data_IF_463394411746
#
_entry.id   IF_463394411746
#
_cell.length_a   1.000
_cell.length_b   1.000
_cell.length_c   1.000
_cell.angle_alpha   90.00
_cell.angle_beta   90.00
_cell.angle_gamma   90.00
#
_symmetry.space_group_name_H-M   'P 1'
#
loop_
_entity.id
_entity.type
_entity.pdbx_description
1 polymer ?
#
# COMPACT_ATOMS: atom_id res chain seq x y z
N UNK A 1 -6.07 -82.95 42.07
CA UNK A 1 -6.37 -81.84 43.15
C UNK A 1 -7.04 -80.51 42.36
N UNK A 2 -8.34 -80.28 41.86
CA UNK A 2 -8.89 -79.34 42.79
C UNK A 2 -8.79 -77.84 42.29
N UNK A 3 -8.95 -76.88 41.17
CA UNK A 3 -10.84 -76.56 41.63
C UNK A 3 -11.44 -76.03 40.50
N UNK A 4 -12.50 -76.15 39.94
CA UNK A 4 -13.45 -75.20 39.49
C UNK A 4 -13.82 -74.18 39.54
N UNK A 5 -14.07 -73.35 38.95
CA UNK A 5 -15.47 -72.44 38.92
C UNK A 5 -15.99 -72.13 37.49
N UNK A 6 -17.17 -72.51 37.73
CA UNK A 6 -18.81 -72.31 37.04
C UNK A 6 -19.15 -70.61 36.25
N UNK A 7 -19.66 -70.98 35.09
CA UNK A 7 -20.73 -70.28 34.62
C UNK A 7 -21.18 -68.48 34.93
N UNK A 8 -21.30 -67.87 34.16
CA UNK A 8 -22.42 -67.66 33.37
C UNK A 8 -22.48 -66.78 31.89
N UNK A 9 -23.54 -67.68 31.52
CA UNK A 9 -23.76 -67.44 29.53
C UNK A 9 -25.13 -66.24 29.80
N UNK A 10 -25.03 -65.06 28.73
CA UNK A 10 -26.15 -64.31 28.59
C UNK A 10 -26.04 -64.23 27.15
N UNK A 11 -26.55 -64.84 25.92
CA UNK A 11 -26.64 -64.44 24.66
C UNK A 11 -27.98 -63.67 24.23
N UNK A 12 -27.54 -62.66 23.70
CA UNK A 12 -28.41 -61.37 22.84
C UNK A 12 -28.19 -61.57 21.68
N UNK A 13 -29.02 -61.75 20.62
CA UNK A 13 -29.03 -61.78 19.38
C UNK A 13 -29.98 -60.18 19.04
N UNK A 14 -29.20 -59.36 18.58
CA UNK A 14 -30.06 -58.37 17.52
C UNK A 14 -29.01 -58.00 16.21
N UNK A 15 -30.07 -57.97 15.57
CA UNK A 15 -30.17 -57.61 13.72
C UNK A 15 -29.44 -56.55 13.36
N UNK A 16 -28.82 -56.75 12.63
CA UNK A 16 -27.83 -55.72 11.52
C UNK A 16 -29.28 -54.79 10.79
N UNK A 17 -29.11 -53.72 11.57
CA UNK A 17 -29.30 -52.38 10.44
C UNK A 17 -27.89 -51.74 10.41
N UNK A 18 -27.64 -51.82 9.17
CA UNK A 18 -26.59 -50.93 7.91
C UNK A 18 -27.12 -49.61 7.88
N UNK A 19 -26.49 -49.18 8.48
CA UNK A 19 -26.23 -47.44 8.17
C UNK A 19 -25.50 -47.18 7.27
N UNK A 20 -25.51 -45.88 6.63
CA UNK A 20 -24.01 -45.64 5.84
C UNK A 20 -23.15 -44.98 6.69
N UNK A 21 -22.05 -45.20 6.05
CA UNK A 21 -20.92 -45.46 6.42
C UNK A 21 -20.84 -43.88 6.09
N UNK A 22 -21.47 -42.15 6.43
CA UNK A 22 -21.18 -41.06 6.01
C UNK A 22 -19.88 -41.36 6.45
N UNK A 23 -18.62 -41.12 5.24
CA UNK A 23 -17.15 -40.98 5.72
C UNK A 23 -17.49 -39.16 5.73
N UNK A 24 -16.80 -39.02 7.17
CA UNK A 24 -16.67 -37.95 8.11
C UNK A 24 -15.55 -36.98 7.26
N UNK A 25 -15.56 -37.20 5.89
CA UNK A 25 -14.38 -36.07 5.47
C UNK A 25 -14.12 -34.56 5.92
N UNK A 26 -12.73 -35.00 6.87
CA UNK A 26 -12.19 -33.74 7.86
C UNK A 26 -12.30 -32.67 6.54
N UNK A 27 -12.52 -31.71 6.65
CA UNK A 27 -12.47 -30.75 6.25
C UNK A 27 -11.26 -29.91 6.85
N UNK A 28 -9.87 -29.60 5.92
CA UNK A 28 -8.55 -29.45 6.27
C UNK A 28 -8.35 -28.12 5.86
N UNK A 29 -8.65 -27.67 4.94
CA UNK A 29 -8.89 -26.11 4.70
C UNK A 29 -9.93 -25.57 5.68
N UNK A 30 -8.46 -24.58 6.20
CA UNK A 30 -8.63 -23.61 7.08
C UNK A 30 -9.57 -22.01 6.68
N UNK A 31 -9.59 -21.45 7.36
CA UNK A 31 -10.26 -20.27 7.43
C UNK A 31 -9.30 -19.25 6.02
N UNK A 32 -9.69 -19.02 5.40
CA UNK A 32 -8.77 -18.13 4.08
C UNK A 32 -8.19 -18.98 3.15
N UNK A 33 -8.44 -20.59 3.29
CA UNK A 33 -7.78 -21.30 2.26
C UNK A 33 -8.41 -21.60 1.58
N UNK A 34 -7.98 -22.23 -0.09
CA UNK A 34 -8.79 -22.21 -0.75
C UNK A 34 -9.01 -23.88 -0.65
N UNK A 35 -10.66 -23.90 -1.01
CA UNK A 35 -11.47 -24.55 -1.20
C UNK A 35 -12.07 -24.91 -2.36
N UNK A 36 -11.64 -24.40 -3.69
CA UNK A 36 -12.76 -24.82 -4.89
C UNK A 36 -12.10 -23.65 -5.98
N UNK A 37 -12.19 -23.91 -6.79
CA UNK A 37 -11.58 -23.67 -8.47
C UNK A 37 -12.18 -24.77 -9.12
N UNK A 38 -11.80 -24.42 -10.88
CA UNK A 38 -11.43 -25.00 -11.62
C UNK A 38 -9.84 -25.71 -11.82
N UNK A 39 -9.46 -27.07 -11.62
CA UNK A 39 -8.23 -27.76 -11.98
C UNK A 39 -7.48 -28.18 -10.27
N UNK A 40 -8.73 -27.59 -8.96
CA UNK A 40 -8.43 -27.63 -7.80
C UNK A 40 -8.90 -28.93 -7.32
N UNK A 41 -7.42 -29.99 -6.47
CA UNK A 41 -7.13 -31.01 -6.26
C UNK A 41 -7.66 -31.42 -4.80
N UNK A 42 -7.93 -30.73 -4.12
CA UNK A 42 -8.34 -30.59 -2.57
C UNK A 42 -9.95 -30.91 -2.11
N UNK A 43 -9.51 -31.10 -1.23
CA UNK A 43 -11.39 -31.04 -0.75
C UNK A 43 -11.90 -29.96 -0.49
N UNK A 44 -13.53 -29.88 -1.32
CA UNK A 44 -14.27 -29.16 -1.41
C UNK A 44 -15.00 -28.40 -0.34
N UNK A 45 -14.21 -28.14 0.81
CA UNK A 45 -14.92 -27.44 2.07
C UNK A 45 -14.06 -27.34 2.70
N UNK A 46 -14.86 -26.50 3.88
CA UNK A 46 -14.10 -25.72 5.33
C UNK A 46 -14.32 -26.25 6.66
N UNK A 47 -13.32 -25.77 7.31
CA UNK A 47 -13.21 -25.84 8.93
C UNK A 47 -14.66 -25.09 9.21
N UNK A 48 -14.88 -26.06 10.34
CA UNK A 48 -16.15 -25.79 10.75
C UNK A 48 -16.28 -23.98 11.39
N UNK A 49 -17.56 -23.58 11.01
CA UNK A 49 -17.47 -21.97 11.13
C UNK A 49 -17.34 -21.35 9.77
N UNK A 50 -16.66 -21.76 9.10
CA UNK A 50 -16.49 -21.11 7.87
C UNK A 50 -17.44 -21.59 6.23
N UNK A 51 -17.19 -21.06 5.58
CA UNK A 51 -18.03 -21.14 4.00
C UNK A 51 -17.64 -21.51 2.72
N UNK A 52 -17.41 -22.22 1.79
CA UNK A 52 -16.47 -22.23 1.04
C UNK A 52 -16.86 -21.32 0.01
N UNK A 53 -16.38 -19.86 -0.40
CA UNK A 53 -17.04 -19.19 -1.15
C UNK A 53 -16.49 -18.90 -2.59
N UNK A 54 -16.86 -18.96 -3.58
CA UNK A 54 -16.37 -18.81 -5.13
C UNK A 54 -16.00 -17.09 -5.19
N UNK A 55 -15.01 -17.11 -5.21
CA UNK A 55 -14.23 -15.80 -5.60
C UNK A 55 -13.78 -15.26 -7.32
N UNK A 56 -14.01 -16.52 -7.93
CA UNK A 56 -13.40 -16.90 -9.50
C UNK A 56 -13.97 -18.18 -9.96
N UNK A 57 -13.40 -18.42 -11.54
CA UNK A 57 -14.09 -19.70 -11.84
C UNK A 57 -12.70 -20.75 -11.31
N UNK A 58 -11.32 -20.05 -11.36
CA UNK A 58 -10.72 -21.08 -11.07
C UNK A 58 -10.06 -20.86 -9.24
N UNK A 59 -10.88 -20.10 -8.70
CA UNK A 59 -10.39 -19.98 -7.28
C UNK A 59 -11.66 -19.61 -6.20
N UNK A 60 -12.11 -20.62 -4.97
CA UNK A 60 -13.05 -20.78 -3.89
C UNK A 60 -11.83 -20.20 -3.01
N UNK A 61 -12.71 -20.16 -2.00
CA UNK A 61 -11.87 -19.40 -0.92
C UNK A 61 -12.59 -19.83 0.67
N UNK A 62 -12.37 -20.64 1.66
CA UNK A 62 -12.71 -20.50 2.92
C UNK A 62 -13.04 -18.82 3.57
N UNK A 63 -14.10 -18.47 3.82
CA UNK A 63 -14.46 -17.36 4.63
C UNK A 63 -15.34 -17.82 5.56
N UNK A 64 -15.09 -16.93 6.98
CA UNK A 64 -15.77 -16.61 8.05
C UNK A 64 -17.55 -16.78 7.71
N UNK A 65 -18.21 -17.48 8.15
CA UNK A 65 -20.01 -17.44 8.23
C UNK A 65 -20.47 -17.82 8.97
N UNK A 66 -20.87 -17.09 9.54
CA UNK A 66 -22.01 -17.70 10.99
C UNK A 66 -22.96 -18.75 10.69
N UNK A 67 -23.71 -19.73 11.21
CA UNK A 67 -24.30 -20.30 11.09
C UNK A 67 -25.50 -19.99 10.61
N UNK A 68 -26.41 -20.20 9.90
CA UNK A 68 -28.10 -19.61 9.32
C UNK A 68 -29.04 -19.73 10.58
N UNK A 69 -29.91 -18.57 10.39
CA UNK A 69 -30.91 -18.97 11.53
C UNK A 69 -32.08 -19.13 9.89
N UNK A 70 -32.81 -19.93 9.62
CA UNK A 70 -33.73 -20.54 9.46
C UNK A 70 -34.50 -19.76 8.80
N UNK A 71 -35.42 -20.20 7.53
CA UNK A 71 -36.67 -19.39 6.73
C UNK A 71 -38.06 -19.11 7.18
N UNK A 72 -37.95 -17.82 7.02
CA UNK A 72 -40.03 -17.65 7.67
C UNK A 72 -39.94 -16.80 6.06
N UNK A 73 -41.43 -17.77 5.63
CA UNK A 73 -42.48 -17.18 5.00
C UNK A 73 -42.93 -16.14 4.71
N UNK A 74 -42.75 -15.30 3.96
CA UNK A 74 -44.05 -14.26 3.89
C UNK A 74 -44.08 -13.67 2.41
N UNK A 75 -45.27 -13.57 2.20
CA UNK A 75 -45.40 -13.64 0.74
C UNK A 75 -46.51 -12.33 1.35
N UNK A 76 -45.52 -11.49 -0.43
CA UNK A 76 -46.29 -10.10 -0.85
C UNK A 76 -46.18 -9.72 -1.86
N UNK A 77 -47.60 -9.90 -2.82
CA UNK A 77 -47.68 -9.83 -3.91
C UNK A 77 -47.23 -8.04 -4.84
N UNK A 78 -46.47 -7.99 -5.34
CA UNK A 78 -46.41 -6.79 -6.21
C UNK A 78 -46.82 -6.47 -7.37
N UNK A 79 -47.62 -5.72 -7.90
CA UNK A 79 -48.46 -5.59 -9.16
C UNK A 79 -47.43 -5.27 -10.20
N UNK A 80 -47.62 -5.63 -11.24
CA UNK A 80 -46.77 -5.36 -11.99
C UNK A 80 -47.46 -3.57 -12.95
N UNK A 81 -47.17 -2.70 -13.24
CA UNK A 81 -47.47 -1.98 -13.78
C UNK A 81 -46.42 -1.81 -15.24
N UNK A 82 -46.13 -1.93 -16.40
CA UNK A 82 -45.45 -1.70 -17.35
C UNK A 82 -45.46 -0.54 -17.41
N UNK A 83 -44.31 0.41 -17.22
CA UNK A 83 -44.14 1.53 -18.05
C UNK A 83 -43.09 1.53 -19.52
N UNK A 84 -43.82 1.80 -20.63
CA UNK A 84 -43.32 2.18 -21.86
C UNK A 84 -42.85 3.16 -22.30
N UNK A 85 -41.70 3.47 -22.57
CA UNK A 85 -41.03 5.02 -22.89
C UNK A 85 -40.07 4.50 -24.03
N UNK A 86 -40.34 4.82 -25.20
CA UNK A 86 -39.86 4.56 -26.67
C UNK A 86 -38.17 5.59 -26.32
N UNK A 87 -37.29 4.83 -27.00
CA UNK A 87 -35.56 5.17 -27.41
C UNK A 87 -35.93 6.57 -28.13
N UNK A 88 -34.63 7.63 -27.16
CA UNK A 88 -33.62 8.26 -28.35
C UNK A 88 -32.30 8.37 -28.02
N UNK A 89 -31.44 8.14 -28.99
CA UNK A 89 -30.18 7.70 -28.73
C UNK A 89 -29.41 9.14 -28.55
N UNK A 90 -28.97 9.21 -27.60
CA UNK A 90 -27.85 10.10 -26.91
C UNK A 90 -26.57 9.37 -27.00
N UNK A 91 -25.63 9.93 -27.58
CA UNK A 91 -24.09 9.27 -26.77
C UNK A 91 -23.36 9.71 -25.59
N UNK A 92 -24.10 9.09 -24.57
CA UNK A 92 -23.76 10.03 -23.04
C UNK A 92 -21.86 9.45 -22.84
N UNK A 93 -21.28 10.15 -22.86
CA UNK A 93 -20.20 9.42 -22.18
C UNK A 93 -20.15 9.23 -20.74
N UNK A 94 -20.39 8.41 -20.13
CA UNK A 94 -20.63 7.90 -18.61
C UNK A 94 -19.74 8.78 -18.18
N UNK A 95 -20.23 9.62 -16.78
CA UNK A 95 -19.52 10.73 -16.01
C UNK A 95 -18.89 9.18 -15.06
N UNK A 96 -17.03 9.50 -14.90
CA UNK A 96 -16.85 8.24 -14.01
C UNK A 96 -17.18 8.09 -12.69
N UNK A 97 -17.22 7.38 -12.25
CA UNK A 97 -17.84 6.74 -10.84
C UNK A 97 -17.30 8.02 -10.18
N UNK A 98 -18.34 8.75 -9.92
CA UNK A 98 -17.98 9.88 -8.38
C UNK A 98 -17.54 9.11 -7.17
N UNK A 99 -15.99 9.52 -6.68
CA UNK A 99 -15.65 9.29 -5.69
C UNK A 99 -16.08 9.54 -4.49
N UNK A 100 -17.17 9.12 -3.46
CA UNK A 100 -17.53 9.20 -2.23
C UNK A 100 -16.94 8.09 -1.68
N UNK A 101 -16.41 6.88 -2.42
CA UNK A 101 -16.04 5.70 -1.97
C UNK A 101 -14.36 5.76 -1.81
N UNK A 102 -13.81 4.83 -1.08
CA UNK A 102 -11.93 4.26 -1.21
C UNK A 102 -11.85 4.65 -2.25
N UNK A 103 -10.45 5.38 -2.89
CA UNK A 103 -10.36 5.50 -4.07
C UNK A 103 -9.27 4.07 -5.05
N UNK A 104 -9.26 3.32 -4.00
CA UNK A 104 -8.81 1.86 -4.08
C UNK A 104 -9.41 0.62 -4.08
N UNK A 105 -10.66 0.59 -4.31
CA UNK A 105 -12.17 0.24 -4.23
C UNK A 105 -12.56 -0.39 -5.48
N UNK A 106 -12.45 -1.25 -6.07
CA UNK A 106 -13.36 -1.38 -6.93
C UNK A 106 -12.61 -1.51 -8.43
N UNK A 107 -11.18 -1.15 -8.00
CA UNK A 107 -10.20 -1.21 -9.24
C UNK A 107 -9.08 -2.29 -9.17
N UNK A 108 -8.16 -2.62 -10.26
CA UNK A 108 -6.84 -2.77 -10.06
C UNK A 108 -6.08 -2.11 -10.37
N UNK A 109 -4.69 -1.93 -9.36
CA UNK A 109 -3.79 -1.22 -9.48
C UNK A 109 -2.91 -1.39 -10.77
N UNK A 110 -2.86 -0.29 -11.35
CA UNK A 110 -1.74 -0.43 -12.43
C UNK A 110 -0.20 -1.06 -11.97
N UNK A 111 0.46 -1.91 -12.29
CA UNK A 111 2.12 -2.38 -12.06
C UNK A 111 2.47 -1.94 -13.97
N UNK A 112 3.39 -0.41 -13.09
CA UNK A 112 4.08 -0.20 -14.66
C UNK A 112 4.97 -0.08 -15.10
N UNK A 113 5.28 -0.05 -15.96
CA UNK A 113 6.38 -0.69 -17.19
C UNK A 113 7.61 -0.24 -17.02
N UNK A 114 7.89 0.55 -16.19
CA UNK A 114 9.19 1.49 -15.65
C UNK A 114 10.01 0.12 -14.90
N UNK A 115 8.67 -0.09 -13.59
CA UNK A 115 9.85 -0.89 -12.33
C UNK A 115 9.92 -1.86 -13.08
N UNK A 116 8.61 -2.77 -13.72
CA UNK A 116 8.73 -3.75 -14.77
C UNK A 116 10.02 -4.25 -15.43
N UNK A 117 10.22 -2.82 -16.35
CA UNK A 117 11.28 -3.37 -17.08
C UNK A 117 12.92 -2.97 -16.25
N UNK A 118 12.87 -2.46 -15.16
CA UNK A 118 14.12 -2.73 -14.36
C UNK A 118 13.93 -4.10 -13.68
N UNK A 119 13.25 -4.88 -13.25
CA UNK A 119 12.90 -6.18 -12.74
C UNK A 119 13.37 -7.17 -13.99
N UNK A 120 12.66 -7.45 -14.76
CA UNK A 120 13.11 -8.19 -15.89
C UNK A 120 14.14 -7.69 -16.63
N UNK A 121 14.96 -6.57 -16.84
CA UNK A 121 16.11 -6.43 -17.28
C UNK A 121 17.28 -6.29 -16.71
N UNK A 122 17.56 -5.88 -15.44
CA UNK A 122 18.37 -5.80 -14.61
C UNK A 122 18.37 -7.06 -13.61
N UNK A 123 17.51 -7.21 -12.90
CA UNK A 123 17.11 -8.42 -12.11
C UNK A 123 17.26 -9.85 -12.90
N UNK A 124 16.14 -10.22 -13.37
CA UNK A 124 15.82 -11.67 -13.80
C UNK A 124 17.32 -12.04 -14.54
N UNK A 125 18.10 -11.82 -15.32
CA UNK A 125 19.46 -12.24 -15.84
C UNK A 125 20.33 -12.16 -14.82
N UNK A 126 20.08 -11.94 -13.29
CA UNK A 126 21.01 -12.21 -12.49
C UNK A 126 20.75 -13.39 -11.65
N UNK A 127 19.66 -13.52 -11.89
CA UNK A 127 19.02 -14.63 -11.04
C UNK A 127 18.75 -15.99 -11.86
N UNK A 128 17.93 -16.96 -10.67
CA UNK A 128 18.34 -18.25 -11.18
C UNK A 128 17.07 -18.91 -10.59
N UNK A 129 16.47 -19.96 -11.04
CA UNK A 129 15.67 -20.95 -10.11
C UNK A 129 14.30 -20.33 -9.85
N UNK A 130 14.44 -20.70 -8.93
CA UNK A 130 12.83 -19.73 -7.74
C UNK A 130 13.03 -18.62 -7.74
N UNK A 131 14.45 -18.08 -7.51
CA UNK A 131 14.53 -16.43 -7.54
C UNK A 131 13.99 -15.63 -8.75
N UNK A 132 14.11 -15.96 -9.61
CA UNK A 132 13.97 -15.71 -10.95
C UNK A 132 12.45 -15.67 -11.05
N UNK A 133 11.85 -16.62 -11.02
CA UNK A 133 10.66 -16.60 -10.95
C UNK A 133 9.84 -15.88 -9.74
N UNK A 134 10.33 -15.44 -8.69
CA UNK A 134 9.53 -15.18 -7.79
C UNK A 134 10.07 -13.58 -8.20
N UNK A 135 11.19 -13.31 -8.58
CA UNK A 135 11.21 -11.88 -9.12
C UNK A 135 10.42 -11.49 -10.07
N UNK A 136 9.87 -12.35 -11.26
CA UNK A 136 9.01 -12.11 -11.99
C UNK A 136 7.69 -12.02 -11.65
N UNK A 137 7.20 -12.56 -10.46
CA UNK A 137 5.90 -12.16 -9.82
C UNK A 137 6.17 -10.64 -9.25
N UNK A 138 7.30 -10.30 -8.32
CA UNK A 138 7.38 -8.86 -8.18
C UNK A 138 7.29 -8.47 -9.29
N UNK A 139 7.45 -8.06 -10.37
CA UNK A 139 7.16 -6.85 -11.64
C UNK A 139 6.27 -6.79 -11.88
N UNK A 140 4.94 -7.87 -11.59
CA UNK A 140 3.67 -7.73 -11.52
C UNK A 140 3.01 -7.00 -10.47
N UNK A 141 3.84 -6.83 -9.07
CA UNK A 141 2.96 -6.16 -7.67
C UNK A 141 2.83 -4.75 -8.42
N UNK A 142 1.92 -4.04 -7.90
CA UNK A 142 1.53 -2.60 -8.59
C UNK A 142 2.35 -1.34 -7.21
N UNK A 143 3.24 -1.19 -7.66
CA UNK A 143 3.89 0.21 -6.69
C UNK A 143 3.52 1.51 -7.66
N UNK A 144 3.92 2.37 -6.93
CA UNK A 144 4.02 3.86 -7.04
C UNK A 144 4.93 4.37 -8.03
N UNK A 145 4.90 5.21 -8.85
CA UNK A 145 5.97 5.73 -10.18
C UNK A 145 6.07 6.49 -9.77
N UNK A 146 7.39 7.33 -9.53
CA UNK A 146 8.12 8.45 -8.80
C UNK A 146 8.14 9.81 -9.78
N UNK A 147 7.42 10.79 -9.87
CA UNK A 147 7.79 12.15 -10.91
C UNK A 147 9.01 13.11 -9.63
N UNK A 148 10.43 12.75 -9.68
CA UNK A 148 11.34 12.77 -8.88
C UNK A 148 12.04 13.71 -9.52
N UNK A 149 11.92 14.40 -11.04
CA UNK A 149 12.07 15.04 -11.49
C UNK A 149 11.08 15.58 -12.62
N UNK A 150 11.33 16.51 -13.18
CA UNK A 150 10.85 17.46 -14.71
C UNK A 150 10.74 16.07 -15.04
N UNK A 151 11.53 15.33 -15.94
CA UNK A 151 11.15 14.61 -17.09
C UNK A 151 10.73 13.62 -16.55
N UNK A 152 10.67 13.20 -15.85
CA UNK A 152 9.77 11.85 -15.05
C UNK A 152 8.39 11.96 -15.23
N UNK A 153 8.10 13.10 -15.35
CA UNK A 153 6.73 13.56 -15.82
C UNK A 153 6.40 12.78 -17.46
N UNK A 154 6.76 12.14 -17.93
CA UNK A 154 7.08 11.81 -19.28
C UNK A 154 6.12 10.23 -19.27
N UNK A 155 7.04 9.40 -18.38
CA UNK A 155 6.45 8.11 -17.54
C UNK A 155 5.29 8.32 -16.88
N UNK A 156 4.87 9.28 -16.27
CA UNK A 156 3.05 9.30 -15.92
C UNK A 156 2.27 9.28 -17.11
N UNK A 157 2.60 10.47 -18.38
CA UNK A 157 1.95 10.30 -19.46
C UNK A 157 1.47 8.72 -20.37
N UNK A 158 3.07 8.03 -20.11
CA UNK A 158 3.02 6.74 -20.64
C UNK A 158 2.43 5.54 -19.96
N UNK A 159 2.43 5.56 -18.93
CA UNK A 159 1.52 4.46 -18.14
C UNK A 159 0.26 5.09 -18.39
N UNK A 160 -0.17 6.90 -17.79
CA UNK A 160 -1.46 6.39 -18.34
C UNK A 160 -2.28 6.07 -19.29
N UNK A 161 -1.41 6.69 -20.91
CA UNK A 161 -1.75 6.06 -22.64
C UNK A 161 -2.23 4.41 -21.94
N UNK A 162 -1.25 3.89 -21.53
CA UNK A 162 -1.13 1.86 -21.66
C UNK A 162 -2.05 1.62 -20.15
N UNK A 163 -2.86 2.72 -19.09
CA UNK A 163 -3.89 2.30 -18.23
C UNK A 163 -4.79 2.54 -19.26
N UNK A 164 -5.32 3.48 -20.01
CA UNK A 164 -6.10 4.29 -20.79
C UNK A 164 -6.54 3.23 -21.64
N UNK A 165 -5.57 2.39 -22.45
CA UNK A 165 -5.66 1.29 -23.46
C UNK A 165 -6.06 -0.23 -22.88
N UNK A 166 -5.84 -0.16 -22.07
CA UNK A 166 -6.38 -1.71 -21.27
C UNK A 166 -7.50 -1.11 -20.90
N UNK A 167 -8.07 0.05 -19.88
CA UNK A 167 -9.56 -0.29 -19.71
C UNK A 167 -10.04 0.23 -20.62
N UNK A 168 -10.00 0.67 -21.82
CA UNK A 168 -10.85 0.68 -23.22
C UNK A 168 -10.70 -0.50 -23.61
N UNK A 169 -9.98 -1.92 -23.37
CA UNK A 169 -9.83 -3.12 -23.60
C UNK A 169 -11.19 -3.86 -22.35
N UNK A 170 -11.84 -3.31 -21.39
CA UNK A 170 -12.24 -4.13 -20.50
C UNK A 170 -11.77 -4.28 -19.41
N UNK A 171 -10.78 -3.49 -18.95
CA UNK A 171 -9.83 -3.75 -17.98
C UNK A 171 -10.82 -2.40 -17.06
N UNK A 172 -10.02 -2.29 -15.72
CA UNK A 172 -10.56 -1.30 -14.54
C UNK A 172 -8.61 -0.92 -14.17
N UNK A 173 -8.17 -0.21 -14.30
CA UNK A 173 -6.94 0.04 -13.63
C UNK A 173 -6.91 1.12 -13.18
N UNK A 174 -6.54 1.86 -12.10
CA UNK A 174 -5.92 2.82 -11.89
C UNK A 174 -4.37 2.93 -11.74
N UNK A 175 -4.15 4.28 -11.83
CA UNK A 175 -2.50 5.11 -11.88
C UNK A 175 -2.32 5.26 -10.52
N UNK A 176 -0.93 5.24 -10.33
CA UNK A 176 -0.62 5.61 -8.38
C UNK A 176 1.05 5.91 -8.97
N UNK A 177 1.13 7.31 -8.57
CA UNK A 177 2.28 8.10 -8.71
C UNK A 177 2.79 8.82 -7.47
N UNK A 178 4.12 9.41 -7.90
CA UNK A 178 4.29 10.11 -6.78
C UNK A 178 4.67 11.49 -7.02
N UNK A 179 4.19 12.77 -6.60
CA UNK A 179 4.80 14.11 -6.99
C UNK A 179 5.81 14.25 -5.75
N UNK A 180 7.43 14.22 -5.92
CA UNK A 180 8.13 14.93 -5.32
C UNK A 180 9.40 15.38 -5.85
N UNK A 181 9.05 16.51 -5.86
CA UNK A 181 9.90 17.82 -6.69
C UNK A 181 10.43 18.98 -6.66
N UNK A 182 9.99 19.33 -4.99
CA UNK A 182 9.94 20.66 -4.02
C UNK A 182 11.27 21.39 -4.26
N UNK A 183 11.34 22.44 -4.37
CA UNK A 183 12.84 22.96 -4.07
C UNK A 183 13.56 23.25 -2.75
N UNK A 184 14.71 22.91 -3.01
CA UNK A 184 15.72 22.55 -1.59
C UNK A 184 15.41 21.03 -0.87
N UNK A 185 14.59 20.65 -1.80
CA UNK A 185 14.08 19.09 -1.60
C UNK A 185 15.26 18.39 -0.13
N UNK A 186 14.40 17.44 0.38
CA UNK A 186 15.23 16.87 1.30
C UNK A 186 16.23 17.87 2.19
N UNK A 187 15.19 18.68 2.73
CA UNK A 187 15.88 19.58 3.36
C UNK A 187 16.98 19.19 4.94
N UNK A 188 16.63 17.76 5.42
CA UNK A 188 17.32 17.30 6.66
C UNK A 188 18.34 16.71 6.19
N UNK A 189 18.70 16.17 5.53
CA UNK A 189 19.19 15.12 4.43
C UNK A 189 20.50 15.54 4.25
N UNK A 190 21.64 15.01 3.85
CA UNK A 190 22.78 15.09 4.22
C UNK A 190 23.37 15.93 2.64
N UNK A 191 22.59 14.76 1.88
CA UNK A 191 22.32 15.12 0.08
C UNK A 191 21.06 14.67 -0.46
N UNK A 192 20.50 15.41 -1.79
CA UNK A 192 19.34 15.31 -2.00
C UNK A 192 19.88 15.44 -3.52
N UNK A 193 18.65 14.86 -4.43
CA UNK A 193 18.86 14.59 -5.84
C UNK A 193 17.66 15.68 -6.32
N UNK A 194 17.11 16.52 -5.22
CA UNK A 194 16.38 17.29 -6.18
C UNK A 194 16.82 18.30 -7.36
N UNK A 195 16.17 18.55 -8.43
CA UNK A 195 17.06 19.36 -9.37
C UNK A 195 16.65 20.94 -9.21
N UNK A 196 15.50 21.59 -8.57
CA UNK A 196 15.09 22.60 -7.98
C UNK A 196 15.81 23.24 -6.66
N UNK A 197 16.39 24.54 -6.85
CA UNK A 197 16.48 24.88 -5.64
C UNK A 197 16.17 26.71 -5.34
N UNK A 198 15.51 26.95 -4.15
CA UNK A 198 14.88 28.37 -3.97
C UNK A 198 15.49 29.49 -3.93
N UNK A 199 16.74 29.28 -4.27
CA UNK A 199 17.67 30.04 -4.58
C UNK A 199 17.87 30.68 -6.54
N UNK A 200 17.07 29.89 -6.91
CA UNK A 200 17.26 29.32 -8.52
C UNK A 200 16.05 29.54 -9.24
N UNK A 201 15.26 29.70 -8.77
CA UNK A 201 13.74 29.87 -9.44
C UNK A 201 12.85 28.93 -8.86
N UNK A 202 13.01 28.14 -7.89
CA UNK A 202 12.38 27.23 -7.65
C UNK A 202 11.25 26.91 -7.42
N UNK A 203 10.29 28.18 -6.81
CA UNK A 203 9.21 28.45 -6.55
C UNK A 203 8.40 27.93 -8.09
N UNK A 204 9.15 28.81 -9.14
CA UNK A 204 8.53 29.01 -10.37
C UNK A 204 8.22 27.57 -11.18
N UNK A 205 9.88 27.00 -10.86
CA UNK A 205 9.93 25.88 -11.79
C UNK A 205 9.21 24.82 -11.18
N UNK A 206 8.76 24.32 -9.78
CA UNK A 206 7.80 23.81 -9.46
C UNK A 206 6.04 23.68 -9.48
N UNK A 207 5.64 25.31 -9.60
CA UNK A 207 4.32 25.31 -10.03
C UNK A 207 4.41 25.13 -11.51
N UNK A 208 5.52 25.41 -12.61
CA UNK A 208 5.26 24.81 -14.18
C UNK A 208 5.42 23.57 -13.77
N UNK A 209 5.81 22.57 -12.86
CA UNK A 209 5.97 21.34 -12.88
C UNK A 209 4.23 20.75 -12.34
N UNK A 210 3.66 21.11 -11.48
CA UNK A 210 2.66 20.90 -10.92
C UNK A 210 1.36 21.17 -12.20
N UNK A 211 2.13 22.17 -12.81
CA UNK A 211 0.93 22.93 -14.33
C UNK A 211 0.85 21.78 -15.04
N UNK A 212 2.14 21.30 -15.46
CA UNK A 212 2.04 20.28 -16.54
C UNK A 212 1.60 18.73 -15.91
N UNK A 213 2.02 18.29 -14.97
CA UNK A 213 1.13 17.09 -14.18
C UNK A 213 -0.28 17.55 -14.32
N UNK A 214 -1.05 18.24 -13.94
CA UNK A 214 -2.60 18.92 -13.65
C UNK A 214 -2.79 18.65 -15.49
N UNK A 215 -2.06 19.60 -16.58
CA UNK A 215 -2.53 18.95 -17.98
C UNK A 215 -2.56 17.57 -18.64
N UNK A 216 -1.58 16.62 -18.27
CA UNK A 216 -2.17 15.47 -18.43
C UNK A 216 -3.26 14.81 -17.62
N UNK A 217 -2.93 14.97 -15.75
CA UNK A 217 -4.69 14.66 -15.44
C UNK A 217 -5.62 15.07 -16.09
N UNK A 218 -5.71 15.63 -16.61
CA UNK A 218 -7.54 16.45 -16.90
C UNK A 218 -7.13 15.34 -18.68
N UNK A 219 -6.14 15.76 -19.14
CA UNK A 219 -6.21 14.98 -20.88
C UNK A 219 -6.34 13.67 -20.11
N UNK A 220 -6.41 12.84 -19.25
CA UNK A 220 -6.68 11.33 -19.01
C UNK A 220 -7.57 11.11 -17.77
N UNK A 221 -8.77 12.00 -17.98
CA UNK A 221 -9.93 12.48 -16.94
C UNK A 221 -11.06 11.00 -17.06
N UNK A 222 -10.67 10.31 -17.75
CA UNK A 222 -11.45 8.88 -17.96
C UNK A 222 -10.63 7.68 -17.20
N UNK A 223 -9.55 7.77 -16.62
CA UNK A 223 -8.68 7.21 -15.84
C UNK A 223 -8.47 8.13 -14.44
N UNK A 224 -8.91 6.67 -13.21
CA UNK A 224 -8.76 7.06 -12.35
C UNK A 224 -6.90 7.18 -11.26
N UNK A 225 -6.57 7.77 -10.55
CA UNK A 225 -5.81 8.31 -10.43
C UNK A 225 -5.02 8.96 -8.77
N UNK A 226 -4.02 8.32 -8.65
CA UNK A 226 -3.84 8.31 -6.99
C UNK A 226 -2.53 8.79 -6.93
N UNK A 227 -2.23 10.25 -5.88
CA UNK A 227 -1.37 10.70 -5.68
C UNK A 227 -0.81 10.37 -4.43
N UNK A 228 1.03 10.13 -4.15
CA UNK A 228 0.89 10.95 -3.23
C UNK A 228 1.83 11.82 -3.04
N UNK A 229 1.78 12.91 -2.15
CA UNK A 229 2.26 14.57 -2.27
C UNK A 229 3.77 14.73 -1.39
N UNK A 230 4.67 14.87 -1.94
CA UNK A 230 6.27 15.34 -1.35
C UNK A 230 6.45 14.61 -0.45
N UNK A 231 6.60 13.67 -0.61
CA UNK A 231 7.46 12.70 0.50
C UNK A 231 8.43 13.51 1.47
N UNK A 232 8.95 12.85 2.68
CA UNK A 232 10.25 13.56 3.25
C UNK A 232 10.18 15.59 3.29
N UNK A 233 9.29 15.61 3.41
CA UNK A 233 8.99 17.15 3.38
C UNK A 233 8.25 18.07 4.57
N UNK A 234 6.69 17.79 4.63
CA UNK A 234 6.55 18.25 6.22
C UNK A 234 6.66 17.80 7.21
N UNK A 235 7.13 16.19 7.29
CA UNK A 235 7.31 15.66 8.63
C UNK A 235 8.85 16.63 9.39
N UNK A 236 9.44 17.53 8.39
CA UNK A 236 10.54 17.58 8.12
C UNK A 236 10.12 18.95 9.10
N UNK A 237 8.98 19.95 9.18
CA UNK A 237 8.68 20.92 9.68
C UNK A 237 8.13 20.56 10.73
N UNK A 238 7.84 19.36 11.39
CA UNK A 238 7.49 18.78 12.78
C UNK A 238 8.84 18.62 13.59
N UNK A 239 9.86 18.59 12.97
CA UNK A 239 11.00 17.77 13.78
C UNK A 239 12.49 18.26 13.21
N UNK A 240 12.44 18.89 12.20
CA UNK A 240 13.70 18.92 11.76
C UNK A 240 14.24 21.05 11.72
N UNK A 241 13.16 21.69 12.36
CA UNK A 241 13.06 23.34 12.38
C UNK A 241 14.54 24.00 12.23
N UNK A 242 15.40 23.58 13.51
CA UNK A 242 16.91 23.52 13.64
C UNK A 242 17.68 23.57 12.66
N UNK A 243 17.19 23.02 11.68
CA UNK A 243 18.23 22.43 10.23
C UNK A 243 17.97 23.87 9.60
N UNK A 244 19.37 24.58 9.44
CA UNK A 244 18.92 25.72 8.55
C UNK A 244 18.46 25.37 7.10
N UNK A 245 18.74 24.05 6.47
CA UNK A 245 18.14 24.17 4.84
C UNK A 245 16.40 24.24 5.64
N UNK A 246 16.05 23.47 6.51
CA UNK A 246 14.93 23.21 6.71
C UNK A 246 13.94 24.68 7.05
N UNK A 247 15.02 25.30 7.80
CA UNK A 247 14.04 26.65 8.20
C UNK A 247 13.83 27.55 7.48
N UNK A 248 14.96 27.29 6.21
CA UNK A 248 14.56 28.78 5.01
C UNK A 248 13.60 27.85 4.47
N UNK A 249 13.35 26.88 3.72
CA UNK A 249 12.45 25.98 3.17
C UNK A 249 10.89 25.78 3.53
N UNK A 250 10.88 25.91 4.57
CA UNK A 250 9.38 25.67 5.18
C UNK A 250 8.45 26.40 5.28
N UNK A 251 8.68 28.07 4.54
CA UNK A 251 7.57 28.53 4.37
C UNK A 251 7.43 28.37 2.79
N UNK A 252 8.33 28.06 1.64
CA UNK A 252 8.15 27.48 0.42
C UNK A 252 7.39 26.32 0.40
N UNK A 253 7.66 25.40 1.33
CA UNK A 253 6.96 24.00 1.67
C UNK A 253 5.29 23.84 1.90
N UNK A 254 5.30 24.89 2.86
CA UNK A 254 3.78 24.62 2.70
C UNK A 254 3.01 25.48 1.82
N UNK A 255 3.33 26.65 0.99
CA UNK A 255 3.02 27.36 0.10
C UNK A 255 2.73 26.35 -1.04
N UNK A 256 3.87 25.63 -1.59
CA UNK A 256 4.19 24.78 -2.93
C UNK A 256 3.25 23.67 -2.32
N UNK A 257 2.89 23.03 -1.50
CA UNK A 257 1.90 21.87 -0.63
C UNK A 257 1.00 22.63 -1.38
N UNK A 258 0.66 23.82 -0.22
CA UNK A 258 -0.78 24.26 -1.12
C UNK A 258 -1.23 24.01 -2.45
N UNK A 259 -0.23 24.61 -3.12
CA UNK A 259 -0.54 25.12 -4.62
C UNK A 259 -0.79 23.67 -5.39
N UNK A 260 -0.45 22.62 -4.94
CA UNK A 260 -0.44 21.40 -5.50
C UNK A 260 -1.58 20.77 -5.11
N UNK A 261 -1.69 20.73 -3.57
CA UNK A 261 -3.25 20.12 -3.49
C UNK A 261 -3.96 21.13 -3.89
N UNK A 262 -4.45 22.68 -4.61
CA UNK A 262 -5.37 23.23 -4.82
C UNK A 262 -5.62 22.97 -6.76
N UNK A 263 -4.36 22.61 -7.61
CA UNK A 263 -4.20 22.72 -8.66
C UNK A 263 -4.69 21.15 -9.47
N UNK A 264 -4.13 20.29 -8.26
CA UNK A 264 -4.52 18.94 -8.98
C UNK A 264 -5.92 17.99 -7.96
N UNK A 265 -6.70 18.96 -7.56
CA UNK A 265 -8.04 18.41 -6.90
C UNK A 265 -9.28 18.42 -8.08
N UNK A 266 -8.57 17.79 -9.11
CA UNK A 266 -9.28 16.82 -9.68
C UNK A 266 -10.55 15.86 -10.04
N UNK A 267 -11.57 15.74 -10.59
CA UNK A 267 -12.63 14.87 -10.36
C UNK A 267 -12.17 13.17 -10.17
N UNK A 268 -10.89 12.97 -11.26
CA UNK A 268 -10.74 11.87 -11.22
C UNK A 268 -8.96 11.28 -10.27
N UNK A 269 -9.08 12.33 -9.38
CA UNK A 269 -7.56 12.17 -8.66
C UNK A 269 -8.05 11.95 -7.05
N UNK A 270 -7.49 11.10 -6.66
CA UNK A 270 -7.21 10.96 -4.89
C UNK A 270 -5.70 11.34 -4.27
N UNK A 271 -5.36 12.47 -3.28
CA UNK A 271 -4.23 12.52 -2.87
C UNK A 271 -4.21 12.48 -1.66
N UNK A 272 -2.86 11.80 -0.62
CA UNK A 272 -2.82 11.73 0.13
C UNK A 272 -1.14 12.52 0.22
N UNK A 273 -0.65 13.32 1.60
CA UNK A 273 0.10 13.63 1.97
C UNK A 273 0.87 13.18 2.54
N UNK A 274 2.29 13.13 2.13
CA UNK A 274 3.41 12.21 3.25
C UNK A 274 3.05 12.69 5.04
N UNK A 275 3.08 12.01 5.49
CA UNK A 275 3.14 12.18 7.18
C UNK A 275 4.74 11.55 8.02
N UNK A 276 5.50 10.87 7.10
CA UNK A 276 6.28 10.31 7.98
C UNK A 276 6.10 9.13 8.52
N UNK A 277 6.49 8.56 9.43
CA UNK A 277 5.98 7.10 9.87
C UNK A 277 6.14 7.03 11.55
N UNK A 278 5.81 5.74 11.95
CA UNK A 278 5.68 5.89 13.86
C UNK A 278 6.85 5.92 14.69
N UNK A 279 7.88 6.04 13.63
CA UNK A 279 9.27 6.39 14.14
C UNK A 279 9.83 7.86 14.22
N UNK A 280 9.05 8.38 13.35
CA UNK A 280 8.99 10.11 13.32
C UNK A 280 8.31 11.36 13.79
N UNK A 281 6.78 11.15 13.16
CA UNK A 281 5.74 11.63 13.64
C UNK A 281 5.09 10.93 14.30
N UNK A 282 5.03 9.70 15.15
CA UNK A 282 4.37 8.75 15.92
C UNK A 282 4.42 8.98 17.27
N UNK A 283 6.19 9.54 17.62
CA UNK A 283 6.22 9.99 18.94
C UNK A 283 5.00 10.57 20.04
N UNK A 284 4.78 10.18 20.47
CA UNK A 284 4.04 10.55 21.55
C UNK A 284 3.98 12.72 21.86
N UNK A 285 5.27 13.17 21.60
CA UNK A 285 5.34 14.92 21.41
C UNK A 285 5.08 15.25 20.12
N UNK A 286 5.51 14.37 19.34
CA UNK A 286 5.76 14.91 17.72
C UNK A 286 3.53 14.61 17.40
N UNK A 287 2.79 14.39 17.67
CA UNK A 287 1.69 13.93 17.16
C UNK A 287 0.84 15.21 17.20
N UNK A 288 0.68 15.93 18.28
CA UNK A 288 -0.28 17.17 18.41
C UNK A 288 0.59 17.82 17.35
N UNK A 289 1.84 18.59 16.99
CA UNK A 289 2.48 19.87 16.23
C UNK A 289 2.49 18.92 14.94
N UNK A 290 2.21 17.98 14.64
CA UNK A 290 2.19 16.99 12.72
C UNK A 290 0.68 17.08 12.94
N UNK A 291 -0.30 16.71 13.74
CA UNK A 291 -1.63 17.34 13.21
C UNK A 291 -2.48 18.58 13.15
N UNK A 292 -1.64 19.70 13.97
CA UNK A 292 -1.66 20.82 13.93
C UNK A 292 -1.26 21.77 12.38
N UNK A 293 0.18 20.85 11.82
CA UNK A 293 0.31 21.15 10.77
C UNK A 293 -0.12 20.59 9.55
N UNK A 294 -0.91 19.45 9.63
CA UNK A 294 -1.15 18.55 8.55
C UNK A 294 -2.88 19.36 8.71
N UNK A 295 -3.83 19.51 9.34
CA UNK A 295 -4.96 20.44 9.89
C UNK A 295 -5.16 21.57 8.82
N UNK A 296 -4.08 22.40 9.34
CA UNK A 296 -3.84 23.95 9.06
C UNK A 296 -3.73 23.77 7.69
N UNK A 297 -2.95 23.02 7.11
CA UNK A 297 -2.50 22.35 5.90
C UNK A 297 -4.23 22.40 4.94
N UNK A 298 -4.47 21.38 5.48
CA UNK A 298 -5.82 21.13 4.82
C UNK A 298 -6.84 22.15 4.72
N UNK A 299 -6.98 23.44 5.62
CA UNK A 299 -7.98 24.36 5.76
C UNK A 299 -7.45 25.45 4.63
N UNK A 300 -6.31 25.38 4.77
CA UNK A 300 -5.10 26.88 4.23
C UNK A 300 -5.46 26.36 2.49
N UNK A 301 -5.18 24.94 1.77
CA UNK A 301 -5.29 24.42 1.23
C UNK A 301 -7.57 24.80 0.65
N UNK A 302 -7.96 24.81 1.35
CA UNK A 302 -9.35 25.61 0.84
C UNK A 302 -10.12 23.92 1.08
N UNK A 303 -10.01 22.53 1.80
CA UNK A 303 -10.74 21.60 1.86
C UNK A 303 -10.52 20.95 0.94
N UNK A 304 -9.35 20.57 0.16
CA UNK A 304 -9.90 19.91 -1.39
C UNK A 304 -10.43 18.79 -1.78
N UNK A 305 -11.60 18.38 -1.70
CA UNK A 305 -12.58 17.21 -1.99
C UNK A 305 -11.67 15.79 -2.55
N UNK A 306 -10.87 16.09 -3.10
CA UNK A 306 -9.61 14.98 -3.34
C UNK A 306 -8.91 14.91 -2.85
N UNK A 307 -8.41 15.70 -1.78
CA UNK A 307 -7.50 15.11 -0.68
C UNK A 307 -8.08 14.33 0.50
N UNK A 308 -7.41 13.14 0.71
CA UNK A 308 -8.30 12.25 1.06
C UNK A 308 -7.47 12.21 2.73
N UNK A 309 -6.30 12.13 2.55
CA UNK A 309 -5.61 11.93 3.70
C UNK A 309 -4.29 12.38 3.82
N UNK A 310 -3.79 11.11 4.74
CA UNK A 310 -1.89 10.90 4.80
C UNK A 310 -1.75 9.54 4.38
N UNK A 311 -0.10 9.32 3.82
CA UNK A 311 0.44 8.50 3.72
C UNK A 311 1.50 8.74 4.81
N UNK A 312 2.08 7.25 4.87
CA UNK A 312 2.86 7.12 6.07
C UNK A 312 3.63 5.96 5.69
N UNK A 313 4.83 5.78 6.08
CA UNK A 313 5.99 4.84 5.84
C UNK A 313 6.62 5.02 4.09
N UNK A 314 6.06 5.75 3.83
CA UNK A 314 7.13 6.15 2.43
C UNK A 314 8.43 5.72 2.68
N UNK A 315 9.37 5.00 1.78
CA UNK A 315 10.47 4.78 1.56
C UNK A 315 10.99 4.20 3.23
N UNK A 316 9.95 3.62 4.34
CA UNK A 316 10.54 3.47 4.90
C UNK A 316 10.14 1.49 5.54
N UNK A 317 10.43 1.20 6.37
CA UNK A 317 10.10 -0.69 7.05
C UNK A 317 9.63 -0.64 7.97
N UNK A 318 8.65 0.42 8.77
CA UNK A 318 7.49 0.15 9.81
C UNK A 318 6.90 -1.11 9.69
N UNK A 319 6.47 -2.16 10.11
CA UNK A 319 5.16 -3.26 10.21
C UNK A 319 4.01 -2.31 10.28
N UNK A 320 2.88 -2.75 9.31
CA UNK A 320 1.36 -2.11 9.55
C UNK A 320 0.93 -2.46 11.27
N UNK A 321 1.56 -3.95 11.54
CA UNK A 321 1.07 -4.40 13.00
C UNK A 321 1.85 -5.47 13.53
N UNK A 322 2.62 -5.05 14.55
CA UNK A 322 3.41 -5.94 15.52
C UNK A 322 2.33 -6.47 16.42
N UNK A 323 2.98 -7.81 17.14
CA UNK A 323 2.63 -8.48 18.05
C UNK A 323 3.54 -8.71 19.28
N UNK A 324 4.93 -7.78 18.89
CA UNK A 324 5.63 -7.43 20.21
C UNK A 324 6.76 -6.31 19.46
N UNK A 325 6.88 -5.53 20.13
CA UNK A 325 8.00 -4.47 19.92
C UNK A 325 9.26 -4.63 19.92
N UNK A 326 9.89 -3.94 18.67
CA UNK A 326 11.29 -4.17 18.20
C UNK A 326 12.08 -3.41 19.01
N UNK A 327 13.39 -3.58 19.47
CA UNK A 327 14.20 -3.11 20.36
C UNK A 327 14.40 -1.16 19.73
N UNK A 328 14.80 -0.99 18.60
CA UNK A 328 15.21 -0.12 17.66
C UNK A 328 14.04 1.19 18.49
N UNK A 329 12.50 0.31 18.23
CA UNK A 329 11.42 1.51 18.16
C UNK A 329 11.64 2.05 20.11
N UNK A 330 12.80 1.85 20.69
CA UNK A 330 12.92 2.06 22.07
C UNK A 330 11.54 2.02 22.81
N UNK A 331 11.46 3.49 23.17
CA UNK A 331 10.13 3.91 24.50
C UNK A 331 8.88 4.43 24.07
N UNK A 332 9.03 4.33 22.68
CA UNK A 332 7.62 4.84 21.38
C UNK A 332 6.70 3.84 21.48
N UNK A 333 5.59 4.80 22.41
CA UNK A 333 4.40 3.45 22.22
C UNK A 333 3.66 3.00 20.88
N UNK A 334 3.98 3.70 20.17
CA UNK A 334 3.77 3.73 18.42
C UNK A 334 4.61 3.31 17.41
N UNK A 335 4.96 1.79 18.02
CA UNK A 335 6.15 1.60 17.40
C UNK A 335 5.77 0.42 15.79
N UNK A 336 4.28 0.98 15.54
CA UNK A 336 3.70 0.29 14.41
C UNK A 336 3.07 1.20 13.52
N UNK A 337 2.66 1.31 12.33
CA UNK A 337 1.70 2.10 11.73
C UNK A 337 0.53 2.39 12.25
N UNK A 338 -0.16 1.24 12.73
CA UNK A 338 -1.21 0.83 13.00
C UNK A 338 -1.84 1.53 14.18
N UNK A 339 -0.48 1.69 15.23
CA UNK A 339 -0.82 2.95 16.05
C UNK A 339 -0.66 3.90 15.80
N UNK A 340 0.47 4.33 15.32
CA UNK A 340 0.86 5.95 14.70
C UNK A 340 -0.65 6.08 14.37
N UNK A 341 -1.15 5.53 13.42
CA UNK A 341 -2.45 6.35 12.25
C UNK A 341 -3.72 6.14 13.41
N UNK A 342 -3.71 5.21 14.45
CA UNK A 342 -5.00 5.04 15.43
C UNK A 342 -4.15 6.71 16.61
N UNK A 343 -2.99 6.73 16.56
CA UNK A 343 -2.74 8.04 17.93
C UNK A 343 -2.97 9.46 17.12
N UNK A 344 -2.67 9.27 15.43
CA UNK A 344 -2.58 10.44 14.76
C UNK A 344 -4.50 10.97 14.63
N UNK A 345 -5.04 9.75 14.02
CA UNK A 345 -6.49 10.14 13.46
C UNK A 345 -7.53 10.81 14.55
N UNK A 346 -7.67 10.78 15.92
CA UNK A 346 -8.48 11.64 16.26
C UNK A 346 -7.65 13.14 16.37
N UNK A 347 -6.40 13.41 16.49
CA UNK A 347 -5.92 14.78 16.89
C UNK A 347 -6.10 15.69 15.32
N UNK A 348 -6.20 15.07 13.84
CA UNK A 348 -6.42 15.45 12.92
C UNK A 348 -7.95 16.13 12.64
N UNK A 349 -8.92 15.09 13.74
CA UNK A 349 -10.43 15.56 13.34
C UNK A 349 -10.47 16.67 14.38
N UNK A 350 -9.50 16.72 15.56
CA UNK A 350 -9.97 18.21 16.45
C UNK A 350 -8.94 19.49 15.62
N UNK A 351 -7.85 19.26 14.66
CA UNK A 351 -7.67 20.27 13.78
C UNK A 351 -8.16 20.37 12.46
N UNK A 352 -9.42 20.30 12.17
CA UNK A 352 -10.69 20.35 11.55
C UNK A 352 -10.57 19.75 10.40
N UNK A 353 -10.02 18.22 10.46
CA UNK A 353 -10.07 17.55 9.36
C UNK A 353 -10.39 15.60 9.83
N UNK A 354 -11.99 16.23 9.90
CA UNK A 354 -12.39 14.79 9.91
C UNK A 354 -12.75 13.86 9.03
N UNK A 355 -12.63 12.71 9.67
CA UNK A 355 -12.32 11.58 8.26
C UNK A 355 -11.29 11.48 7.82
N UNK A 356 -10.09 12.07 7.81
CA UNK A 356 -8.87 11.98 7.19
C UNK A 356 -8.57 10.41 6.83
N UNK A 357 -8.40 10.17 5.96
CA UNK A 357 -7.87 8.82 5.58
C UNK A 357 -6.16 8.31 5.52
N UNK A 358 -5.84 7.21 5.51
CA UNK A 358 -4.62 6.56 5.60
C UNK A 358 -4.35 5.45 4.76
N UNK A 359 -2.84 5.80 4.00
CA UNK A 359 -2.24 4.53 2.63
C UNK A 359 -1.29 4.25 3.58
N UNK A 360 -0.36 3.48 3.61
CA UNK A 360 0.71 2.58 4.25
C UNK A 360 1.28 1.97 3.37
N UNK A 361 2.70 2.48 3.40
CA UNK A 361 3.65 1.77 2.59
C UNK A 361 4.01 0.72 2.99
N UNK A 362 3.94 -0.68 2.60
CA UNK A 362 4.85 -1.93 2.89
C UNK A 362 5.36 -3.30 2.32
N UNK A 363 5.99 -1.58 1.04
CA UNK A 363 6.58 -2.61 0.23
C UNK A 363 8.37 -2.89 0.47
N UNK A 364 9.06 -2.52 1.24
CA UNK A 364 9.91 -3.09 2.79
C UNK A 364 9.64 -3.78 3.86
N UNK A 365 8.55 -4.11 4.32
CA UNK A 365 8.34 -4.09 5.67
C UNK A 365 7.76 -5.58 5.84
N UNK A 366 7.95 -6.54 5.17
CA UNK A 366 7.80 -8.00 5.67
C UNK A 366 8.55 -8.57 6.40
N UNK A 367 10.13 -8.36 6.42
CA UNK A 367 10.46 -8.99 7.36
C UNK A 367 10.76 -7.88 8.71
N UNK A 368 10.04 -8.38 10.06
CA UNK A 368 10.02 -7.98 11.00
C UNK A 368 10.46 -8.91 12.61
N UNK A 369 11.51 -8.09 13.32
CA UNK A 369 12.30 -6.85 13.38
C UNK A 369 13.42 -7.08 11.81
N UNK A 370 13.25 -5.77 11.62
CA UNK A 370 14.56 -5.40 10.80
C UNK A 370 15.92 -5.86 11.19
N UNK A 371 17.03 -5.42 10.28
CA UNK A 371 18.06 -5.47 10.96
C UNK A 371 19.01 -4.22 11.54
N UNK A 372 17.89 -3.07 11.52
CA UNK A 372 18.47 -1.65 11.51
C UNK A 372 18.86 -1.78 12.84
N UNK A 373 19.84 -1.12 12.93
CA UNK A 373 20.41 -0.92 14.80
C UNK A 373 19.62 0.12 15.69
N UNK A 374 18.99 1.62 14.87
CA UNK A 374 19.02 2.90 14.99
C UNK A 374 17.21 2.94 14.68
N UNK A 375 16.08 3.47 14.80
CA UNK A 375 15.06 3.32 13.75
C UNK A 375 15.20 4.45 12.64
N UNK A 376 16.28 5.55 12.93
CA UNK A 376 16.09 6.48 11.92
C UNK A 376 17.27 5.88 11.22
N UNK A 377 18.23 4.62 11.01
CA UNK A 377 18.79 3.87 10.01
C UNK A 377 17.58 3.38 8.93
N UNK A 378 17.40 4.92 8.08
CA UNK A 378 16.85 4.76 6.66
C UNK A 378 17.38 4.12 5.51
N UNK A 379 18.32 4.31 4.97
CA UNK A 379 19.06 3.86 3.86
C UNK A 379 19.60 2.85 3.77
N UNK A 380 19.04 1.90 2.66
CA UNK A 380 19.27 0.51 2.44
C UNK A 380 19.34 -0.34 3.24
N UNK A 381 18.52 -0.16 4.56
CA UNK A 381 18.20 -1.04 5.56
C UNK A 381 18.54 -2.64 5.61
N UNK A 382 19.28 -3.40 6.17
CA UNK A 382 19.80 -4.55 6.15
C UNK A 382 18.35 -5.54 6.98
N UNK A 383 18.62 -6.63 6.58
CA UNK A 383 17.27 -7.53 6.94
C UNK A 383 16.15 -7.30 6.76
N UNK A 384 15.73 -6.66 5.30
CA UNK A 384 13.75 -6.10 5.40
C UNK A 384 14.01 -7.20 4.16
N UNK A 385 12.43 -6.85 3.81
CA UNK A 385 11.45 -8.13 2.78
C UNK A 385 10.67 -7.37 2.13
N UNK A 386 10.41 -7.80 1.25
CA UNK A 386 9.20 -7.40 0.53
C UNK A 386 7.82 -7.80 1.65
N UNK A 387 7.10 -6.60 1.75
CA UNK A 387 5.89 -7.20 2.86
C UNK A 387 4.66 -6.98 2.26
N UNK A 388 3.41 -6.68 2.95
CA UNK A 388 2.34 -6.86 2.54
C UNK A 388 2.01 -6.40 0.97
N UNK A 389 1.32 -7.39 0.18
CA UNK A 389 0.64 -6.88 -1.10
C UNK A 389 0.07 -5.95 -0.90
N UNK A 390 -0.06 -4.71 -2.22
CA UNK A 390 -1.18 -3.56 -2.24
C UNK A 390 -2.63 -4.47 -2.65
N UNK A 391 -3.42 -3.65 -1.65
CA UNK A 391 -4.79 -3.84 -1.27
C UNK A 391 -5.47 -3.15 -0.33
N UNK A 392 -6.67 -2.53 -0.95
CA UNK A 392 -7.83 -2.33 -0.23
C UNK A 392 -8.13 -2.64 0.66
N UNK A 393 -8.29 -3.96 1.02
CA UNK A 393 -8.68 -4.77 2.00
C UNK A 393 -8.32 -4.50 3.27
N UNK A 394 -8.07 -4.05 4.08
CA UNK A 394 -6.99 -3.44 5.02
C UNK A 394 -7.46 -4.10 6.39
N UNK A 395 -8.70 -4.35 6.28
CA UNK A 395 -9.26 -4.42 7.86
C UNK A 395 -9.09 -3.25 9.19
N UNK A 396 -9.05 -2.39 8.57
CA UNK A 396 -8.99 -0.88 9.50
C UNK A 396 -9.62 -0.10 8.64
N UNK A 397 -11.03 0.50 9.18
CA UNK A 397 -11.67 1.79 9.32
C UNK A 397 -10.64 3.09 8.56
N UNK A 398 -9.84 3.30 9.24
CA UNK A 398 -8.98 4.40 9.17
C UNK A 398 -7.87 4.30 7.92
N UNK A 399 -7.87 2.84 7.21
CA UNK A 399 -6.85 2.60 6.26
C UNK A 399 -7.36 3.09 4.94
N UNK A 400 -7.35 3.26 3.72
CA UNK A 400 -7.67 2.91 2.51
C UNK A 400 -7.34 1.75 1.91
N UNK A 401 -6.32 2.18 1.75
CA UNK A 401 -5.09 0.55 1.28
C UNK A 401 -3.94 0.49 2.32
N UNK A 402 -3.13 -1.04 2.16
CA UNK A 402 -1.67 -1.40 1.70
C UNK A 402 -1.39 -0.86 0.37
N UNK A 403 -0.11 -0.44 0.34
CA UNK A 403 0.25 0.09 -0.99
C UNK A 403 2.10 -0.21 -1.01
N UNK A 404 2.49 -0.15 -2.06
CA UNK A 404 4.12 -0.32 -2.12
C UNK A 404 4.36 0.99 -2.89
N UNK A 405 4.78 2.28 -2.05
CA UNK A 405 5.55 3.57 -2.52
C UNK A 405 7.04 3.78 -3.11
N UNK A 406 7.72 3.33 -2.18
CA UNK A 406 8.98 2.94 -2.70
C UNK A 406 9.20 1.46 -3.51
N UNK A 407 9.12 1.67 -4.83
CA UNK A 407 9.66 0.27 -5.39
C UNK A 407 11.12 -0.46 -5.11
N UNK A 408 10.88 -1.43 -4.20
CA UNK A 408 12.08 -1.73 -3.52
C UNK A 408 13.01 -2.78 -4.62
N UNK A 409 14.09 -2.47 -4.11
CA UNK A 409 15.60 -2.56 -5.19
C UNK A 409 15.98 -1.29 -5.94
N UNK A 410 15.09 -0.26 -6.02
CA UNK A 410 15.91 1.08 -6.49
C UNK A 410 16.68 1.74 -4.95
N UNK A 411 18.07 1.90 -5.36
CA UNK A 411 18.80 2.39 -3.69
C UNK A 411 18.27 3.47 -3.08
N UNK A 412 18.13 3.40 -2.02
CA UNK A 412 17.78 4.42 -1.00
C UNK A 412 19.39 6.04 -1.56
N UNK A 413 20.50 5.55 -1.56
CA UNK A 413 21.47 6.49 -1.45
C UNK A 413 22.98 5.64 -1.68
N UNK A 414 24.23 5.92 -2.33
CA UNK A 414 24.89 5.55 -2.78
C UNK A 414 25.93 5.30 -0.87
N UNK A 415 26.71 4.22 -1.10
CA UNK A 415 27.61 4.29 -0.13
C UNK A 415 29.46 4.49 -0.47
N UNK A 416 29.49 5.17 -1.49
CA UNK A 416 30.81 5.78 -2.04
C UNK A 416 30.52 7.26 -1.48
N UNK A 417 31.75 7.14 -0.36
CA UNK A 417 32.09 8.70 0.41
C UNK A 417 32.50 9.55 -0.57
N UNK A 418 33.30 9.05 -1.64
CA UNK A 418 33.54 10.08 -2.87
C UNK A 418 32.63 10.73 -3.46
N UNK A 419 31.40 10.04 -3.11
CA UNK A 419 30.55 10.69 -4.41
C UNK A 419 30.15 11.87 -4.16
N UNK A 420 29.56 12.73 -4.86
CA UNK A 420 28.90 13.85 -4.65
C UNK A 420 27.85 14.32 -3.67
N UNK A 421 26.86 13.17 -3.84
CA UNK A 421 25.90 12.92 -3.01
C UNK A 421 25.39 11.76 -1.84
N UNK A 422 26.84 11.57 -1.22
CA UNK A 422 27.11 10.87 -0.59
C UNK A 422 25.88 10.99 1.13
N UNK A 423 25.35 10.61 1.49
CA UNK A 423 24.28 10.97 2.35
C UNK A 423 25.22 9.53 3.74
N UNK A 424 25.51 10.08 4.82
CA UNK A 424 26.49 9.54 6.24
C UNK A 424 25.16 8.20 6.36
N UNK A 425 24.10 7.93 6.83
CA UNK A 425 23.05 7.17 6.21
C UNK A 425 23.53 6.00 5.72
N UNK A 426 24.54 6.12 4.41
CA UNK A 426 24.25 5.39 3.26
C UNK A 426 25.19 4.69 3.73
N UNK A 427 26.44 5.02 4.32
CA UNK A 427 27.67 4.72 4.97
C UNK A 427 27.40 3.65 6.45
N UNK A 428 26.47 4.18 6.89
CA UNK A 428 26.90 3.60 8.49
C UNK A 428 26.65 1.84 8.34
N UNK A 429 27.08 0.75 9.48
CA UNK A 429 27.64 -0.46 9.78
C UNK A 429 26.04 -1.38 9.32
N UNK A 430 24.80 -0.28 9.62
CA UNK A 430 23.24 -0.43 9.63
C UNK A 430 23.00 -0.37 8.17
N UNK A 431 23.70 -0.18 7.35
CA UNK A 431 23.27 -0.33 5.59
C UNK A 431 24.02 -1.34 5.05
N UNK A 432 23.03 -1.86 3.64
CA UNK A 432 23.41 -2.80 3.03
C UNK A 432 24.67 -2.32 1.76
N UNK A 433 25.52 -2.45 1.75
CA UNK A 433 26.51 -2.31 1.07
C UNK A 433 27.58 -2.88 -0.21
N UNK A 434 28.26 -2.52 -1.05
CA UNK A 434 28.22 -1.05 -1.73
C UNK A 434 26.73 -1.08 -2.38
N UNK A 435 26.24 0.14 -1.93
CA UNK A 435 25.37 1.07 -2.70
C UNK A 435 25.16 1.86 -3.49
N UNK A 436 24.24 1.49 -4.47
CA UNK A 436 24.84 2.68 -5.76
C UNK A 436 24.08 3.84 -5.71
N UNK A 437 24.02 5.38 -6.10
CA UNK A 437 23.38 6.53 -6.22
C UNK A 437 21.62 5.80 -5.57
N UNK A 438 21.38 6.54 -5.12
CA UNK A 438 20.02 7.21 -5.10
C UNK A 438 19.09 7.00 -6.09
N UNK A 439 18.04 5.62 -6.52
CA UNK A 439 17.15 5.50 -7.19
C UNK A 439 17.68 4.79 -8.17
N UNK A 440 19.05 4.21 -8.22
CA UNK A 440 19.30 3.70 -9.22
C UNK A 440 19.40 2.10 -9.09
N UNK A 441 18.98 0.97 -9.56
CA UNK A 441 19.12 -0.58 -9.52
C UNK A 441 19.93 -0.85 -8.46
N UNK A 442 19.51 -1.71 -7.16
CA UNK A 442 20.67 -2.38 -6.18
C UNK A 442 20.29 -3.76 -6.38
N UNK A 443 21.12 -4.43 -6.59
CA UNK A 443 20.50 -5.89 -7.32
C UNK A 443 20.65 -7.02 -6.13
N UNK A 444 21.65 -6.60 -4.84
CA UNK A 444 22.08 -7.45 -3.85
C UNK A 444 21.19 -6.88 -2.66
N UNK A 445 20.20 -5.57 -2.37
CA UNK A 445 18.90 -5.53 -1.92
C UNK A 445 17.81 -6.05 -2.71
N UNK A 446 17.50 -5.34 -3.70
CA UNK A 446 16.30 -6.57 -4.32
C UNK A 446 16.22 -8.22 -4.04
N UNK A 447 17.43 -8.71 -3.72
CA UNK A 447 17.89 -10.37 -3.53
C UNK A 447 17.42 -10.30 -2.60
N UNK A 448 17.77 -9.19 -1.40
CA UNK A 448 17.34 -9.37 0.37
C UNK A 448 16.20 -9.42 0.26
N UNK A 449 15.72 -8.38 -0.36
CA UNK A 449 14.04 -8.25 -0.29
C UNK A 449 12.98 -9.36 -0.93
N UNK A 450 13.70 -10.10 -1.64
CA UNK A 450 12.90 -11.47 -2.73
C UNK A 450 13.00 -12.63 -1.62
N UNK A 451 14.74 -12.63 -0.90
CA UNK A 451 14.67 -13.90 0.16
C UNK A 451 13.80 -13.83 1.17
N UNK A 452 13.41 -12.68 1.75
CA UNK A 452 13.12 -12.30 3.51
C UNK A 452 11.33 -12.10 3.24
N UNK A 453 11.10 -12.20 1.98
CA UNK A 453 9.44 -11.87 1.43
C UNK A 453 8.73 -12.34 2.16
N UNK A 454 7.61 -11.47 3.07
CA UNK A 454 6.33 -11.56 3.60
C UNK A 454 5.38 -11.03 3.46
N UNK A 455 4.40 -11.95 2.95
CA UNK A 455 4.52 -12.97 2.28
C UNK A 455 5.09 -14.02 1.18
N UNK A 456 5.68 -14.90 1.23
CA UNK A 456 6.47 -15.05 0.25
C UNK A 456 5.91 -15.24 -1.09
N UNK A 457 7.18 -15.20 -1.74
CA UNK A 457 7.07 -15.35 -3.33
C UNK A 457 7.87 -16.43 -3.72
N UNK A 458 8.36 -17.19 -3.12
CA UNK A 458 9.15 -18.43 -3.63
C UNK A 458 8.58 -19.34 -3.05
#
# INVERSE_FOLDING_TARGET
MTAYKLFLAAAFAATALAAPVEERQSCSNGVWSQCGGQNWSGTPCCTSGNKCVKVNDFYSQCQPGSADPSPTSTIVSATTTKATTTGSGGSVTSPPPVATNNPFSGVDLWANNYYRSEVSTLAIPKLSGAMATAAAKVADVPSFQWMDTYDHISFMEESLADIRKANKAGGNYAGQFVVYDLPDRDCAAAASNGEYSLDKDGKNKYKAYIAKIKGILQDYSDTRIILVIEPDSLANMVTNMNVPKCANAASAYKELTIHALKELNLPNVSMYIDAGHGGWLGWPANLPPAAQLYGQLYKDAGKPSRLRGLVTNVSNYNAWKLSSKPDYTESNPNYDEQKYIHALSPLLEQEGWPGAKFIVDQGRSGKQPTGQKAWGDWCNAPGTGFGLRPSANTGDALVDAFVWVKPGGESDGTSDTSAARYDYHCGIDGAVKPAPEAGTWFQAYFEQLLKNANPSFL
#
